data_IF_522321160809
#
_entry.id   IF_522321160809
#
_cell.length_a   1.000
_cell.length_b   1.000
_cell.length_c   1.000
_cell.angle_alpha   90.00
_cell.angle_beta   90.00
_cell.angle_gamma   90.00
#
_symmetry.space_group_name_H-M   'P 1'
#
loop_
_entity.id
_entity.type
_entity.pdbx_description
1 polymer ?
#
# COMPACT_ATOMS: atom_id res chain seq x y z
N UNK A 1 20.34 -0.26 -24.60
CA UNK A 1 20.15 -1.58 -25.12
C UNK A 1 18.47 -1.96 -23.45
N UNK A 2 17.95 -2.49 -24.00
CA UNK A 2 16.83 -3.07 -23.73
C UNK A 2 17.20 -4.36 -22.15
N UNK A 3 16.65 -4.26 -21.76
CA UNK A 3 17.38 -5.15 -20.03
C UNK A 3 16.10 -6.27 -19.77
N UNK A 4 15.94 -6.80 -19.39
CA UNK A 4 15.32 -7.99 -19.11
C UNK A 4 14.69 -8.11 -17.42
N UNK A 5 13.03 -7.24 -17.51
CA UNK A 5 12.89 -6.85 -16.44
C UNK A 5 12.28 -8.23 -15.57
N UNK A 6 11.87 -9.13 -15.89
CA UNK A 6 11.45 -10.59 -15.04
C UNK A 6 11.73 -11.57 -15.75
N UNK A 7 12.35 -13.11 -15.18
CA UNK A 7 13.64 -13.62 -15.39
C UNK A 7 12.23 -14.41 -16.32
N UNK A 8 11.03 -15.06 -16.33
CA UNK A 8 10.54 -15.92 -16.53
C UNK A 8 9.32 -15.23 -17.87
N UNK A 9 9.50 -13.60 -17.73
CA UNK A 9 8.59 -13.22 -18.61
C UNK A 9 9.10 -12.12 -20.00
N UNK A 10 8.68 -12.23 -21.14
CA UNK A 10 9.30 -11.80 -22.01
C UNK A 10 8.78 -10.03 -22.02
N UNK A 11 9.14 -9.51 -20.83
CA UNK A 11 8.90 -8.35 -19.96
C UNK A 11 10.45 -7.24 -20.20
N UNK A 12 10.82 -6.49 -20.77
CA UNK A 12 11.71 -5.71 -21.17
C UNK A 12 11.74 -4.43 -20.70
N UNK A 13 12.56 -3.42 -20.10
CA UNK A 13 12.83 -2.30 -20.26
C UNK A 13 13.74 -1.40 -20.81
N UNK A 14 13.72 -0.35 -21.31
CA UNK A 14 14.39 0.69 -21.51
C UNK A 14 13.91 2.08 -20.74
N UNK A 15 14.82 3.20 -20.76
CA UNK A 15 14.68 4.72 -20.16
C UNK A 15 13.80 5.29 -21.10
N UNK A 16 14.02 4.59 -22.69
CA UNK A 16 13.36 5.24 -24.16
C UNK A 16 12.19 4.90 -24.17
N UNK A 17 11.34 3.45 -23.04
CA UNK A 17 10.20 2.83 -23.79
C UNK A 17 9.61 2.08 -22.50
N UNK A 18 8.77 2.97 -21.72
CA UNK A 18 7.76 2.85 -20.76
C UNK A 18 6.54 2.39 -21.58
N UNK A 19 5.31 1.82 -21.32
CA UNK A 19 4.04 1.65 -21.40
C UNK A 19 3.03 2.66 -21.11
N UNK A 20 2.71 3.29 -22.11
CA UNK A 20 1.65 4.44 -22.21
C UNK A 20 2.40 5.91 -21.77
N UNK A 21 3.90 5.81 -22.36
CA UNK A 21 4.70 7.14 -22.60
C UNK A 21 5.30 7.23 -24.10
N UNK A 22 4.60 7.20 -25.39
CA UNK A 22 4.75 7.39 -26.31
C UNK A 22 6.03 9.06 -26.73
N UNK A 23 5.84 9.56 -25.64
CA UNK A 23 6.75 10.55 -26.36
C UNK A 23 8.29 10.27 -26.18
N UNK A 24 8.49 8.98 -25.15
CA UNK A 24 9.67 8.46 -25.05
C UNK A 24 10.56 7.55 -26.56
N UNK A 25 9.78 7.02 -27.40
CA UNK A 25 9.54 6.23 -28.49
C UNK A 25 10.40 7.16 -29.47
N UNK A 26 10.24 8.48 -29.27
CA UNK A 26 11.04 9.50 -29.92
C UNK A 26 12.52 9.46 -30.22
N UNK A 27 13.33 8.64 -29.04
CA UNK A 27 14.51 8.49 -28.88
C UNK A 27 14.86 7.37 -29.47
N UNK A 28 14.43 6.37 -29.79
CA UNK A 28 14.78 5.13 -30.51
C UNK A 28 14.49 5.33 -31.41
N UNK A 29 15.88 4.60 -31.88
CA UNK A 29 16.35 4.77 -33.39
C UNK A 29 17.03 3.31 -34.00
N UNK A 30 16.28 2.94 -35.48
CA UNK A 30 17.14 1.76 -36.12
C UNK A 30 18.39 2.13 -36.47
N UNK A 31 19.68 0.89 -36.11
CA UNK A 31 20.44 1.30 -36.54
C UNK A 31 20.65 0.48 -37.91
N UNK A 32 21.23 1.82 -39.01
CA UNK A 32 21.43 1.80 -39.98
C UNK A 32 22.94 0.83 -40.46
N UNK A 33 22.12 -0.36 -41.79
CA UNK A 33 22.93 -1.35 -41.62
C UNK A 33 24.52 -0.93 -42.09
N UNK A 34 25.66 -1.59 -42.60
CA UNK A 34 26.80 -0.62 -43.06
C UNK A 34 27.39 -0.81 -44.28
N UNK A 35 26.08 -1.88 -45.03
CA UNK A 35 25.97 -2.60 -46.36
C UNK A 35 24.82 -2.14 -47.37
N UNK A 36 24.20 -1.06 -47.19
CA UNK A 36 23.88 -0.05 -48.03
C UNK A 36 23.69 1.12 -48.35
N UNK A 37 24.36 1.77 -49.10
CA UNK A 37 24.86 2.72 -49.73
C UNK A 37 24.12 3.47 -50.50
N UNK A 38 24.23 4.92 -50.00
CA UNK A 38 23.12 6.07 -51.10
C UNK A 38 21.51 6.32 -50.93
N UNK A 39 21.27 7.30 -50.51
CA UNK A 39 21.08 8.53 -50.61
C UNK A 39 20.29 9.44 -49.40
N UNK A 40 21.10 10.79 -49.50
CA UNK A 40 19.83 11.33 -48.60
C UNK A 40 21.43 12.37 -47.45
N UNK A 41 21.91 12.98 -47.70
CA UNK A 41 22.60 14.61 -47.02
C UNK A 41 22.73 14.62 -45.08
N UNK A 42 23.58 14.81 -45.31
CA UNK A 42 24.14 15.89 -43.68
C UNK A 42 24.87 14.67 -42.87
N UNK A 43 26.00 14.69 -43.09
CA UNK A 43 26.90 14.78 -42.18
C UNK A 43 26.79 15.55 -41.04
N UNK A 44 26.30 15.56 -39.71
CA UNK A 44 26.34 15.86 -38.36
C UNK A 44 26.69 14.19 -37.96
N UNK A 45 28.26 14.29 -37.24
CA UNK A 45 29.06 15.27 -36.46
C UNK A 45 28.62 15.22 -35.14
N UNK A 46 29.02 14.74 -34.50
CA UNK A 46 29.03 14.12 -32.71
C UNK A 46 28.20 15.25 -32.19
N UNK A 47 26.68 15.21 -31.58
CA UNK A 47 26.26 16.41 -30.80
C UNK A 47 24.99 15.50 -30.58
N UNK A 48 24.83 15.01 -29.51
CA UNK A 48 23.71 14.57 -28.78
C UNK A 48 23.13 16.10 -28.27
N UNK A 49 22.50 16.62 -29.52
CA UNK A 49 21.48 17.41 -29.52
C UNK A 49 20.44 17.29 -28.64
N UNK A 50 20.41 17.13 -27.39
CA UNK A 50 19.17 17.23 -26.68
C UNK A 50 18.07 18.15 -27.33
N UNK A 51 17.47 17.92 -28.26
CA UNK A 51 16.34 18.46 -28.97
C UNK A 51 15.05 17.81 -28.15
N UNK A 52 15.35 17.94 -26.39
CA UNK A 52 14.08 17.95 -25.72
C UNK A 52 13.24 18.95 -26.38
N UNK A 53 12.66 18.42 -27.50
CA UNK A 53 11.44 19.52 -27.98
C UNK A 53 10.00 18.18 -28.35
N UNK A 54 9.88 17.71 -26.46
CA UNK A 54 8.69 17.46 -26.48
C UNK A 54 8.60 18.35 -25.20
N UNK A 55 7.31 19.19 -25.66
CA UNK A 55 6.59 19.86 -25.12
C UNK A 55 5.75 18.75 -23.54
N UNK A 56 6.35 18.48 -22.85
CA UNK A 56 5.48 17.49 -21.63
C UNK A 56 4.64 18.17 -21.61
N UNK A 57 3.09 18.38 -21.47
CA UNK A 57 2.43 19.06 -21.58
C UNK A 57 2.44 18.63 -19.75
N UNK A 58 2.67 20.13 -19.76
CA UNK A 58 3.18 20.49 -17.95
C UNK A 58 2.00 20.09 -17.20
N UNK A 59 0.73 20.64 -17.99
CA UNK A 59 -0.73 19.86 -17.32
C UNK A 59 -0.95 18.66 -17.28
N UNK A 60 -0.55 18.01 -17.72
CA UNK A 60 -0.99 16.28 -17.78
C UNK A 60 0.29 16.09 -16.25
N UNK A 61 1.42 16.17 -16.25
CA UNK A 61 2.32 16.04 -15.72
C UNK A 61 1.64 16.94 -13.88
N UNK A 62 1.05 17.90 -13.95
CA UNK A 62 0.73 18.53 -12.80
C UNK A 62 -0.47 17.68 -11.95
N UNK A 63 -1.15 16.96 -13.03
CA UNK A 63 -2.48 16.56 -12.75
C UNK A 63 -1.94 14.98 -12.30
N UNK A 64 -0.84 14.22 -12.95
CA UNK A 64 -0.36 13.21 -12.69
C UNK A 64 0.01 12.77 -11.21
N UNK A 65 0.79 14.23 -10.54
CA UNK A 65 1.53 14.45 -9.28
C UNK A 65 0.17 14.34 -8.24
N UNK A 66 -1.04 15.28 -8.96
CA UNK A 66 -2.13 15.65 -7.76
C UNK A 66 -2.69 14.03 -7.50
N UNK A 67 -2.90 13.09 -8.64
CA UNK A 67 -3.23 11.96 -8.76
C UNK A 67 -2.09 11.30 -7.42
N UNK A 68 -0.83 11.11 -7.77
CA UNK A 68 0.24 10.49 -6.60
C UNK A 68 -0.23 10.83 -5.59
N UNK A 69 -0.57 12.26 -5.58
CA UNK A 69 -0.25 12.43 -4.03
C UNK A 69 -1.27 12.43 -3.18
N UNK A 70 -2.67 12.34 -3.82
CA UNK A 70 -4.06 11.56 -3.52
C UNK A 70 -3.81 9.87 -3.05
N UNK A 71 -2.92 9.36 -3.86
CA UNK A 71 -2.79 8.06 -3.42
C UNK A 71 -2.17 7.64 -2.58
N UNK A 72 -1.01 8.10 -2.45
CA UNK A 72 0.20 8.35 -1.14
C UNK A 72 -0.73 8.72 -0.04
N UNK A 73 -1.56 9.76 0.13
CA UNK A 73 -2.56 10.28 1.14
C UNK A 73 -3.56 8.73 1.46
N UNK A 74 -3.98 8.06 0.59
CA UNK A 74 -4.60 6.79 0.79
C UNK A 74 -3.87 5.56 1.39
N UNK A 75 -3.12 5.43 0.93
CA UNK A 75 -1.97 4.35 1.55
C UNK A 75 -1.82 4.91 2.82
N UNK A 76 -0.77 6.29 3.10
CA UNK A 76 -0.64 6.60 4.57
C UNK A 76 -1.94 6.66 5.77
N UNK A 77 -3.54 6.48 5.31
CA UNK A 77 -4.70 6.12 5.83
C UNK A 77 -4.84 5.04 6.16
N UNK A 78 -4.47 4.12 5.20
CA UNK A 78 -4.77 2.56 5.24
C UNK A 78 -3.39 1.94 6.21
N UNK A 79 -2.08 2.71 6.44
CA UNK A 79 -1.54 2.21 7.25
C UNK A 79 -1.41 2.59 8.57
N UNK A 80 -2.10 3.55 8.76
CA UNK A 80 -2.40 4.02 10.09
C UNK A 80 -3.40 3.22 11.14
N UNK A 81 -4.51 3.00 10.18
CA UNK A 81 -5.68 1.45 10.20
C UNK A 81 -4.94 0.32 10.34
N UNK A 82 -3.99 0.31 10.09
CA UNK A 82 -3.47 -1.54 9.99
C UNK A 82 -3.07 -1.26 11.54
N UNK A 83 -1.73 -0.22 11.53
CA UNK A 83 -0.82 -0.06 12.69
C UNK A 83 -2.33 -0.15 14.16
N UNK A 84 -3.46 0.51 14.28
CA UNK A 84 -3.96 1.14 15.15
C UNK A 84 -4.60 -0.72 15.17
N UNK A 85 -5.19 -1.30 14.44
CA UNK A 85 -5.43 -2.79 14.48
C UNK A 85 -4.48 -3.61 15.28
N UNK A 86 -3.28 -3.26 14.60
CA UNK A 86 -2.03 -4.14 15.20
C UNK A 86 -1.86 -4.04 16.86
N UNK A 87 -2.01 -2.58 17.18
CA UNK A 87 -1.70 -2.32 18.53
C UNK A 87 -2.97 -2.82 19.45
N UNK A 88 -4.16 -3.56 19.00
CA UNK A 88 -5.13 -3.65 19.70
C UNK A 88 -5.17 -5.51 20.31
N UNK A 89 -4.66 -6.25 18.74
CA UNK A 89 -4.20 -7.55 19.16
C UNK A 89 -2.89 -7.64 19.83
N UNK A 90 -1.56 -6.55 19.98
CA UNK A 90 -0.46 -6.77 20.85
C UNK A 90 -0.84 -6.17 22.18
N UNK A 91 -1.56 -5.98 22.71
CA UNK A 91 -1.51 -5.56 23.99
C UNK A 91 -1.93 -6.76 24.77
N UNK A 92 -2.33 -7.92 24.58
CA UNK A 92 -2.36 -9.40 25.35
C UNK A 92 -1.03 -9.85 25.49
N UNK A 93 -0.27 -10.30 24.57
CA UNK A 93 0.92 -10.80 24.35
C UNK A 93 2.20 -9.95 24.99
N UNK A 94 1.84 -8.40 24.94
CA UNK A 94 2.80 -7.89 25.46
C UNK A 94 2.43 -7.92 26.87
N UNK A 95 1.60 -7.78 27.57
CA UNK A 95 1.41 -8.04 29.19
C UNK A 95 1.46 -9.31 29.41
N UNK A 96 1.60 -10.42 28.79
CA UNK A 96 1.57 -11.81 28.84
C UNK A 96 3.03 -12.20 29.24
N UNK A 97 3.71 -11.31 27.90
CA UNK A 97 5.52 -11.46 28.03
C UNK A 97 5.85 -10.71 29.31
N UNK A 98 5.14 -9.29 29.67
CA UNK A 98 5.71 -8.96 30.78
C UNK A 98 5.47 -9.31 31.98
N UNK A 99 4.55 -9.97 32.46
CA UNK A 99 4.01 -11.17 33.38
C UNK A 99 4.85 -12.20 33.51
N UNK A 100 5.21 -13.24 32.27
CA UNK A 100 6.47 -14.13 32.22
C UNK A 100 7.84 -13.35 32.52
N UNK A 101 7.81 -12.17 32.49
CA UNK A 101 9.55 -11.64 32.77
C UNK A 101 9.37 -11.88 34.19
N UNK A 102 8.60 -10.92 34.93
CA UNK A 102 8.52 -10.65 36.19
C UNK A 102 7.83 -12.07 37.38
N UNK A 103 8.06 -13.08 36.64
CA UNK A 103 7.96 -14.36 37.49
C UNK A 103 9.23 -15.12 37.20
N UNK A 104 10.26 -15.11 36.14
CA UNK A 104 11.55 -15.23 36.25
C UNK A 104 12.11 -14.72 37.54
N UNK A 105 11.75 -13.44 37.40
CA UNK A 105 13.01 -13.05 38.88
C UNK A 105 11.94 -13.27 39.98
N UNK A 106 10.75 -13.84 39.92
CA UNK A 106 9.96 -13.84 41.62
C UNK A 106 9.20 -14.76 41.16
N UNK A 107 9.73 -16.32 41.49
CA UNK A 107 8.75 -17.90 41.21
C UNK A 107 7.57 -17.56 41.86
N UNK A 108 7.90 -16.93 43.62
CA UNK A 108 6.60 -16.70 44.48
C UNK A 108 5.38 -16.49 44.23
N UNK A 109 5.61 -15.30 43.18
CA UNK A 109 4.43 -14.45 42.75
C UNK A 109 3.02 -15.48 42.12
N UNK A 110 3.89 -16.73 41.63
CA UNK A 110 1.83 -17.67 41.15
C UNK A 110 1.54 -18.40 42.45
N UNK A 111 2.36 -18.57 43.56
CA UNK A 111 2.08 -19.18 44.62
C UNK A 111 1.21 -18.37 45.30
N UNK A 112 1.78 -17.00 45.54
CA UNK A 112 0.86 -15.79 46.28
C UNK A 112 -0.55 -15.17 45.52
N UNK A 113 -0.43 -15.75 44.38
CA UNK A 113 -1.93 -15.58 43.53
C UNK A 113 -2.68 -16.50 43.89
N UNK A 114 -2.25 -17.93 43.32
CA UNK A 114 -3.19 -18.56 43.78
C UNK A 114 -3.64 -19.14 45.51
N UNK A 115 -3.27 -18.68 46.25
CA UNK A 115 -2.86 -18.49 47.36
C UNK A 115 -3.85 -17.43 47.84
N UNK A 116 -4.07 -16.17 47.33
CA UNK A 116 -5.59 -15.13 47.33
C UNK A 116 -6.13 -15.53 46.67
N UNK A 117 -6.49 -16.28 45.63
CA UNK A 117 -7.76 -17.01 44.84
C UNK A 117 -8.34 -17.95 45.74
N UNK A 118 -7.64 -18.42 46.50
CA UNK A 118 -8.00 -20.13 47.56
C UNK A 118 -9.23 -19.51 48.77
N UNK A 119 -8.73 -18.08 48.89
CA UNK A 119 -9.33 -17.12 49.71
C UNK A 119 -11.13 -17.61 49.89
N UNK A 120 -11.65 -17.93 50.32
CA UNK A 120 -13.22 -18.44 50.63
C UNK A 120 -13.77 -17.30 51.13
N UNK A 121 -13.63 -15.57 50.46
CA UNK A 121 -14.27 -14.41 51.08
C UNK A 121 -15.35 -14.35 49.84
N UNK A 122 -16.70 -14.37 50.06
CA UNK A 122 -17.99 -14.00 49.91
C UNK A 122 -18.50 -14.73 48.26
N UNK A 123 -19.01 -15.89 48.82
CA UNK A 123 -20.10 -16.14 47.80
C UNK A 123 -20.89 -15.09 47.54
N UNK A 124 -20.83 -14.35 46.36
CA UNK A 124 -22.10 -13.37 45.89
C UNK A 124 -22.57 -13.51 44.73
N UNK A 125 -23.36 -13.90 44.48
CA UNK A 125 -24.57 -14.12 43.75
C UNK A 125 -23.96 -14.29 42.39
N UNK A 126 -23.92 -14.64 41.23
CA UNK A 126 -24.04 -14.52 39.66
C UNK A 126 -24.65 -13.55 39.01
N UNK A 127 -24.07 -12.54 38.89
CA UNK A 127 -25.00 -11.82 38.47
C UNK A 127 -25.32 -11.99 37.12
N UNK A 128 -26.64 -12.04 36.74
CA UNK A 128 -27.07 -12.32 35.21
C UNK A 128 -26.77 -10.81 34.44
N UNK A 129 -26.22 -12.01 33.25
CA UNK A 129 -25.94 -10.60 31.97
C UNK A 129 -27.22 -9.77 31.93
N UNK A 130 -27.15 -8.08 32.15
CA UNK A 130 -28.56 -7.74 31.51
C UNK A 130 -28.26 -7.68 29.75
N UNK A 131 -29.85 -8.42 29.60
CA UNK A 131 -30.18 -8.03 27.80
C UNK A 131 -30.03 -6.83 27.73
N UNK A 132 -29.12 -6.37 26.86
CA UNK A 132 -29.16 -5.07 26.20
C UNK A 132 -29.85 -5.37 25.12
N UNK A 133 -31.41 -4.89 25.16
CA UNK A 133 -32.32 -4.73 24.09
C UNK A 133 -32.14 -3.20 23.90
N UNK A 134 -30.95 -2.79 22.93
CA UNK A 134 -30.74 -2.19 22.37
C UNK A 134 -30.50 -2.60 20.72
N UNK A 135 -31.96 -2.68 20.29
CA UNK A 135 -32.86 -2.95 18.80
C UNK A 135 -33.02 -1.37 18.58
N UNK A 136 -32.51 -0.27 18.60
CA UNK A 136 -32.80 1.08 17.64
C UNK A 136 -31.59 1.60 16.68
N UNK A 137 -32.29 1.70 15.72
CA UNK A 137 -32.02 2.36 14.97
C UNK A 137 -30.35 1.77 13.69
N UNK A 138 -30.52 1.38 13.04
CA UNK A 138 -29.86 1.15 11.95
C UNK A 138 -30.67 2.03 10.76
N UNK A 139 -29.53 2.92 10.03
CA UNK A 139 -30.68 3.96 9.23
C UNK A 139 -30.38 2.61 7.84
N UNK A 140 -31.95 2.55 7.49
CA UNK A 140 -32.26 1.81 6.25
C UNK A 140 -32.40 2.63 5.68
N UNK A 141 -31.53 2.37 4.79
CA UNK A 141 -31.18 2.94 3.36
C UNK A 141 -31.93 1.97 2.57
N UNK A 142 -32.89 2.61 1.82
CA UNK A 142 -34.17 2.13 1.14
C UNK A 142 -32.78 1.89 -0.43
N UNK A 143 -33.57 0.67 -0.56
CA UNK A 143 -33.22 0.59 -2.42
C UNK A 143 -34.10 -0.07 -3.17
N UNK A 144 -35.15 0.87 -2.99
CA UNK A 144 -35.98 0.64 -4.02
C UNK A 144 -36.23 2.33 -4.96
N UNK A 145 -36.45 3.02 -5.67
CA UNK A 145 -36.43 2.03 -7.36
C UNK A 145 -35.94 3.14 -8.12
N UNK A 146 -36.23 3.20 -9.19
CA UNK A 146 -36.17 3.96 -10.31
C UNK A 146 -35.21 4.82 -11.16
N UNK A 147 -34.89 5.13 -12.19
CA UNK A 147 -35.44 4.64 -13.46
C UNK A 147 -33.93 4.72 -14.46
N UNK A 148 -33.98 4.10 -15.45
CA UNK A 148 -33.94 4.00 -16.72
C UNK A 148 -33.64 5.52 -17.23
N UNK A 149 -32.77 5.45 -18.29
CA UNK A 149 -32.51 5.99 -19.01
C UNK A 149 -30.80 6.38 -19.79
N UNK A 150 -30.62 5.56 -20.85
CA UNK A 150 -29.07 6.32 -21.65
C UNK A 150 -28.75 5.09 -22.34
#
# INVERSE_FOLDING_TARGET
GFRKVDPDKWEFAHESFLRGQKQLLKSIRRRRSPHQGNAGTSSHGLGVKYDFDGEFDEGAIVVEIAQLKKEQENIDREMEDMKRRLELTERKPQQMIAFLATLIDNPALITQRLKNRASPSGAKKRRRLPQNDQEENMPELGVESLIENG
#
